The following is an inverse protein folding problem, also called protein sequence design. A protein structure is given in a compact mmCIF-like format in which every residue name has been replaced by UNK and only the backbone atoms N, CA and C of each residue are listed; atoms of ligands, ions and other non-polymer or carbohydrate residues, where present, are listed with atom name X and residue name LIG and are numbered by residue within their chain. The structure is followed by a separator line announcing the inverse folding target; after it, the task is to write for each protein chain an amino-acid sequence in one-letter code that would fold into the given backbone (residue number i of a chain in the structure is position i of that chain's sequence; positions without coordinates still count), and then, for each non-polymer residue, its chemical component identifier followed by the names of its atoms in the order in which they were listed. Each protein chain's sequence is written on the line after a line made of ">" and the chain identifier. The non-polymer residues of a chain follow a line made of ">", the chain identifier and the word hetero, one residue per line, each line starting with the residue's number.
data_IF_830868385715
#
_entry.id   IF_830868385715
#
_cell.length_a   1.000
_cell.length_b   1.000
_cell.length_c   1.000
_cell.angle_alpha   90.00
_cell.angle_beta   90.00
_cell.angle_gamma   90.00
#
_symmetry.space_group_name_H-M   'P 1'
#
loop_
_entity.id
_entity.type
_entity.pdbx_description
1 polymer ?
#
# COMPACT_ATOMS: atom_id res chain seq x y z
N UNK A 1 4.03 0.07 9.69
CA UNK A 1 3.14 -1.04 9.99
C UNK A 1 2.39 -1.29 11.18
N UNK A 2 1.03 -1.77 11.05
CA UNK A 2 0.68 -1.88 11.90
C UNK A 2 0.02 -3.39 12.01
N UNK A 3 -0.97 -3.98 13.36
CA UNK A 3 -1.15 -5.47 13.76
C UNK A 3 -1.86 -5.87 12.77
N UNK A 4 -2.58 -5.45 11.33
CA UNK A 4 -3.24 -6.22 10.44
C UNK A 4 -3.01 -5.74 8.98
N UNK A 5 -1.75 -4.95 8.91
CA UNK A 5 -1.01 -4.27 7.71
C UNK A 5 0.43 -4.02 7.84
N UNK A 6 1.07 -4.23 6.94
CA UNK A 6 2.16 -3.93 6.65
C UNK A 6 2.56 -2.71 5.30
N UNK A 7 3.11 -1.79 5.38
CA UNK A 7 3.20 -0.75 4.53
C UNK A 7 4.67 -0.82 4.29
N UNK A 8 5.66 -0.42 3.39
CA UNK A 8 5.99 0.03 2.81
C UNK A 8 6.36 1.16 1.94
N UNK A 9 7.45 2.44 2.34
CA UNK A 9 7.72 3.29 1.63
C UNK A 9 9.27 3.42 1.22
N UNK A 10 9.75 3.90 -0.60
CA UNK A 10 11.16 4.19 -0.09
C UNK A 10 10.63 5.31 -1.36
N UNK A 11 12.02 6.34 -0.95
CA UNK A 11 12.30 7.17 -1.77
C UNK A 11 13.27 7.66 -2.60
N UNK A 12 13.90 8.19 -2.97
CA UNK A 12 15.05 8.62 -3.80
C UNK A 12 15.57 9.56 -4.73
N UNK A 13 16.57 10.24 -4.66
CA UNK A 13 16.68 10.59 -6.24
C UNK A 13 16.49 10.02 -7.86
N UNK A 14 15.69 10.25 -9.01
CA UNK A 14 15.82 9.98 -10.00
C UNK A 14 16.99 9.99 -10.56
N UNK A 15 17.49 11.77 -10.02
CA UNK A 15 18.98 12.43 -10.37
C UNK A 15 18.76 13.24 -9.27
N UNK A 16 20.01 13.34 -8.81
CA UNK A 16 20.14 14.39 -7.95
C UNK A 16 19.94 15.73 -8.15
N UNK A 17 19.70 17.09 -7.59
CA UNK A 17 19.63 17.82 -7.18
C UNK A 17 18.07 18.28 -8.77
N UNK A 18 17.55 17.17 -9.54
CA UNK A 18 16.72 17.38 -10.56
C UNK A 18 15.31 16.65 -10.64
N UNK A 19 15.55 15.52 -9.73
CA UNK A 19 14.15 15.20 -9.69
C UNK A 19 14.46 13.25 -8.68
N UNK A 20 12.90 13.06 -7.87
CA UNK A 20 12.71 12.41 -6.89
C UNK A 20 11.75 11.55 -7.30
N UNK A 21 12.17 10.12 -6.63
CA UNK A 21 10.90 9.19 -6.67
C UNK A 21 10.56 9.26 -5.32
N UNK A 22 8.90 8.48 -5.25
CA UNK A 22 8.11 7.84 -3.80
C UNK A 22 7.74 7.21 -4.51
N UNK A 23 8.12 5.45 -3.44
CA UNK A 23 6.81 4.44 -4.37
C UNK A 23 6.89 4.18 -2.87
N UNK A 24 5.13 3.66 -2.65
CA UNK A 24 4.44 3.25 -1.16
C UNK A 24 3.55 2.34 -1.68
N UNK A 25 4.19 1.35 -0.78
CA UNK A 25 2.36 0.11 -0.64
C UNK A 25 2.35 -0.71 0.44
N UNK A 26 0.75 -0.83 0.67
CA UNK A 26 0.74 -1.18 1.16
C UNK A 26 -0.43 -2.63 1.41
N UNK A 27 -0.10 -3.98 2.85
CA UNK A 27 -0.82 -4.98 2.08
C UNK A 27 -1.34 -5.53 3.30
N UNK A 28 -2.38 -5.53 3.31
CA UNK A 28 -3.76 -6.11 4.62
C UNK A 28 -2.94 -7.58 4.73
N UNK A 29 -3.43 -8.35 6.07
CA UNK A 29 -3.24 -9.57 6.10
C UNK A 29 -4.01 -10.07 7.21
N UNK A 30 -5.54 -9.63 7.06
CA UNK A 30 -6.59 -10.11 7.59
C UNK A 30 -6.92 -11.67 7.90
N UNK A 31 -6.67 -12.54 7.32
CA UNK A 31 -7.12 -13.80 6.80
C UNK A 31 -7.07 -14.85 8.07
N UNK A 32 -5.52 -14.88 8.53
CA UNK A 32 -5.45 -15.44 9.55
C UNK A 32 -6.35 -15.22 11.03
N UNK A 33 -6.48 -13.81 10.99
CA UNK A 33 -7.92 -13.59 12.30
C UNK A 33 -8.89 -13.95 12.02
N UNK A 34 -9.43 -13.66 10.50
CA UNK A 34 -10.69 -14.05 10.69
C UNK A 34 -10.77 -15.99 10.43
N UNK A 35 -9.84 -16.49 10.57
CA UNK A 35 -9.79 -18.07 10.54
C UNK A 35 -9.86 -18.34 12.07
N UNK A 36 -8.99 -17.24 12.66
CA UNK A 36 -8.79 -17.58 14.19
C UNK A 36 -10.55 -17.40 14.93
N UNK A 37 -11.51 -16.35 14.58
CA UNK A 37 -12.28 -16.30 15.47
C UNK A 37 -14.04 -16.52 14.44
N UNK A 38 -13.41 -16.98 13.51
CA UNK A 38 -14.45 -17.87 12.75
C UNK A 38 -14.47 -19.26 13.37
N UNK A 39 -13.35 -20.09 13.49
CA UNK A 39 -13.35 -21.15 14.57
C UNK A 39 -13.57 -21.13 15.96
N UNK A 40 -13.75 -20.07 16.45
CA UNK A 40 -14.11 -20.08 18.04
C UNK A 40 -15.34 -19.39 18.29
N UNK A 41 -16.13 -18.85 17.32
CA UNK A 41 -17.61 -18.35 17.69
C UNK A 41 -18.44 -18.06 17.04
N UNK A 42 -18.37 -18.46 15.29
CA UNK A 42 -19.44 -18.50 14.33
C UNK A 42 -19.67 -17.19 13.97
N UNK A 43 -18.88 -16.42 13.99
CA UNK A 43 -18.90 -14.71 14.62
C UNK A 43 -19.07 -14.03 12.84
N UNK A 44 -18.46 -14.89 11.63
CA UNK A 44 -18.07 -13.92 10.53
C UNK A 44 -18.30 -14.76 9.64
N UNK A 45 -19.32 -15.93 9.50
CA UNK A 45 -20.09 -16.81 8.55
C UNK A 45 -20.86 -16.04 8.12
N UNK A 46 -20.88 -14.80 7.45
CA UNK A 46 -21.55 -14.03 6.08
C UNK A 46 -21.30 -15.26 4.90
N UNK A 47 -22.41 -16.17 4.53
CA UNK A 47 -22.59 -16.39 3.47
C UNK A 47 -21.57 -17.49 2.76
N UNK A 48 -20.99 -18.61 3.37
CA UNK A 48 -21.13 -19.90 2.35
C UNK A 48 -19.44 -19.80 1.53
N UNK A 49 -19.19 -18.30 1.30
CA UNK A 49 -17.81 -18.66 0.83
C UNK A 49 -16.53 -18.05 1.13
N UNK A 50 -15.51 -18.66 0.32
CA UNK A 50 -14.13 -18.27 1.78
C UNK A 50 -13.98 -16.69 1.22
N UNK A 51 -14.17 -15.81 2.24
CA UNK A 51 -13.83 -14.18 2.20
C UNK A 51 -12.51 -14.06 2.55
N UNK A 52 -11.81 -13.72 1.78
CA UNK A 52 -10.48 -13.16 1.34
C UNK A 52 -10.63 -11.70 1.48
N UNK A 53 -10.37 -11.64 2.80
CA UNK A 53 -10.24 -10.05 2.75
C UNK A 53 -8.80 -9.80 3.13
N UNK A 54 -8.49 -9.46 1.90
CA UNK A 54 -7.07 -9.17 1.42
C UNK A 54 -6.84 -7.90 0.44
N UNK A 55 -6.54 -6.26 0.86
CA UNK A 55 -6.41 -5.61 0.36
C UNK A 55 -4.87 -5.06 -0.48
N UNK A 56 -4.49 -4.72 -1.03
CA UNK A 56 -3.09 -4.21 -1.36
C UNK A 56 -3.42 -2.96 -2.33
N UNK A 57 -2.76 -1.96 -2.00
CA UNK A 57 -2.62 -0.80 -2.17
C UNK A 57 -1.54 -0.23 -2.68
N UNK A 58 -0.85 0.58 -3.75
CA UNK A 58 0.41 1.44 -4.36
C UNK A 58 0.07 2.33 -4.45
N UNK A 59 0.93 3.56 -4.57
CA UNK A 59 1.10 4.81 -4.42
C UNK A 59 2.30 4.81 -5.46
N UNK A 60 2.70 5.77 -6.28
CA UNK A 60 3.73 5.93 -7.38
C UNK A 60 4.01 7.23 -7.17
N UNK A 61 4.65 8.38 -6.91
CA UNK A 61 5.18 10.14 -7.14
C UNK A 61 6.25 9.84 -7.69
N UNK A 62 6.42 10.41 -8.80
CA UNK A 62 7.85 10.79 -9.12
C UNK A 62 7.54 12.55 -9.87
N UNK A 63 8.77 12.98 -8.99
CA UNK A 63 8.78 14.96 -9.65
C UNK A 63 10.04 14.79 -10.14
N UNK A 64 10.09 15.39 -11.18
CA UNK A 64 11.37 16.43 -11.85
C UNK A 64 11.39 17.96 -12.32
N UNK A 65 12.54 18.51 -12.44
CA UNK A 65 12.43 19.84 -12.88
C UNK A 65 13.37 19.72 -13.91
N UNK A 66 12.74 20.63 -14.56
CA UNK A 66 13.22 20.79 -16.25
C UNK A 66 13.89 21.91 -16.61
N UNK A 67 13.59 23.09 -15.72
CA UNK A 67 14.45 24.13 -15.62
C UNK A 67 14.30 24.95 -14.03
N UNK A 68 14.79 26.19 -14.08
CA UNK A 68 14.53 26.81 -12.58
C UNK A 68 13.92 27.44 -12.58
N UNK A 69 12.18 27.47 -13.86
CA UNK A 69 11.19 27.94 -13.46
C UNK A 69 10.08 26.60 -13.66
N UNK A 70 10.62 25.61 -14.17
CA UNK A 70 9.75 24.71 -14.78
C UNK A 70 10.03 23.37 -14.27
N UNK A 71 8.48 22.60 -13.86
CA UNK A 71 8.50 21.34 -12.93
C UNK A 71 7.59 20.83 -13.62
N UNK A 72 7.67 19.47 -13.68
CA UNK A 72 6.62 18.57 -13.74
C UNK A 72 6.65 17.18 -12.69
N UNK A 73 5.42 16.53 -12.25
CA UNK A 73 5.26 15.26 -11.35
C UNK A 73 4.29 14.35 -11.79
N UNK A 74 4.60 13.00 -11.76
CA UNK A 74 3.40 12.35 -11.96
C UNK A 74 2.67 11.74 -10.60
N UNK A 75 1.49 11.27 -10.75
CA UNK A 75 1.37 10.81 -9.27
C UNK A 75 0.46 9.36 -10.04
N UNK A 76 0.18 8.61 -9.38
CA UNK A 76 -0.49 6.72 -9.28
C UNK A 76 -0.60 6.38 -8.23
#
# INVERSE_FOLDING_TARGET
>A
SGLFASSVLTEGPLKKDKGSFLLGGRMTYFEPWIDFFSKRGNLLTFSGDDIKYRFFDVNLKLDYTLSDRDGVFFLL
#
